data_IF_663323871561
#
_entry.id   IF_663323871561
#
_cell.length_a   1.000
_cell.length_b   1.000
_cell.length_c   1.000
_cell.angle_alpha   90.00
_cell.angle_beta   90.00
_cell.angle_gamma   90.00
#
_symmetry.space_group_name_H-M   'P 1'
#
loop_
_entity.id
_entity.type
_entity.pdbx_description
1 polymer ?
#
# COMPACT_ATOMS: atom_id res chain seq x y z
N UNK A 1 -43.43 -0.83 7.79
CA UNK A 1 -42.09 -1.82 8.64
C UNK A 1 -40.83 -0.80 7.69
N UNK A 2 -39.99 -0.64 9.10
CA UNK A 2 -38.28 -0.27 8.77
C UNK A 2 -37.54 -1.14 8.03
N UNK A 3 -37.46 -1.56 6.85
CA UNK A 3 -35.88 -2.48 6.77
C UNK A 3 -35.75 -2.49 7.81
N UNK A 4 -35.45 -3.80 8.78
CA UNK A 4 -33.80 -3.85 9.21
C UNK A 4 -32.76 -3.45 8.45
N UNK A 5 -31.86 -2.57 8.66
CA UNK A 5 -30.43 -2.51 7.96
C UNK A 5 -30.22 -3.46 8.38
N UNK A 6 -29.37 -4.67 7.69
CA UNK A 6 -28.94 -5.43 8.29
C UNK A 6 -27.32 -4.89 8.57
N UNK A 7 -27.11 -5.34 9.60
CA UNK A 7 -25.52 -4.75 9.89
C UNK A 7 -24.40 -5.36 8.48
N UNK A 8 -24.64 -6.16 7.83
CA UNK A 8 -23.88 -6.29 6.47
C UNK A 8 -24.32 -5.37 5.23
N UNK A 9 -25.10 -4.51 5.38
CA UNK A 9 -25.26 -3.33 4.53
C UNK A 9 -24.67 -1.97 4.76
N UNK A 10 -24.69 -2.18 6.35
CA UNK A 10 -24.30 -0.94 7.46
C UNK A 10 -22.39 -1.00 7.12
N UNK A 11 -22.16 -2.30 7.17
CA UNK A 11 -20.65 -2.59 7.33
C UNK A 11 -19.88 -1.84 5.56
N UNK A 12 -20.89 -2.63 4.59
CA UNK A 12 -20.91 -2.21 3.41
C UNK A 12 -20.73 -0.38 2.78
N UNK A 13 -21.36 0.10 3.38
CA UNK A 13 -21.78 1.42 3.57
C UNK A 13 -20.14 2.43 4.06
N UNK A 14 -19.73 1.86 5.26
CA UNK A 14 -18.76 2.30 5.82
C UNK A 14 -17.69 1.80 5.70
N UNK A 15 -17.48 0.81 4.84
CA UNK A 15 -16.29 0.14 4.40
C UNK A 15 -16.43 -0.67 2.85
N UNK A 16 -16.22 0.50 1.78
CA UNK A 16 -16.51 0.08 0.20
C UNK A 16 -15.72 -0.74 0.06
N UNK A 17 -14.41 -1.83 0.63
CA UNK A 17 -13.78 -2.51 0.56
C UNK A 17 -13.90 -4.41 1.25
N UNK A 18 -15.37 -3.82 2.34
CA UNK A 18 -15.50 -4.94 2.77
C UNK A 18 -15.89 -6.19 2.20
N UNK A 19 -16.84 -6.12 1.56
CA UNK A 19 -17.64 -7.37 0.06
C UNK A 19 -16.31 -7.81 -0.30
N UNK A 20 -15.65 -7.33 -0.88
CA UNK A 20 -14.29 -7.62 -1.85
C UNK A 20 -13.16 -8.34 -0.60
N UNK A 21 -13.26 -8.09 0.25
CA UNK A 21 -12.37 -8.88 1.63
C UNK A 21 -13.24 -10.15 2.40
N UNK A 22 -14.30 -9.86 2.38
CA UNK A 22 -15.22 -11.19 2.85
C UNK A 22 -15.10 -12.15 1.08
N UNK A 23 -15.14 -11.45 0.17
CA UNK A 23 -15.50 -12.38 -1.27
C UNK A 23 -14.17 -13.45 -0.73
N UNK A 24 -12.95 -12.62 -1.12
CA UNK A 24 -11.50 -13.39 -0.45
C UNK A 24 -11.65 -14.75 0.24
N UNK A 25 -11.92 -14.47 1.38
CA UNK A 25 -12.51 -15.17 2.15
C UNK A 25 -13.32 -16.84 1.85
N UNK A 26 -14.59 -16.17 1.52
CA UNK A 26 -15.27 -17.06 1.20
C UNK A 26 -14.70 -17.90 0.08
N UNK A 27 -14.22 -17.52 -0.99
CA UNK A 27 -13.79 -18.36 -1.89
C UNK A 27 -12.62 -19.05 -1.61
N UNK A 28 -11.97 -19.14 -1.02
CA UNK A 28 -10.72 -20.10 -0.40
C UNK A 28 -11.15 -20.63 1.10
N UNK A 29 -11.97 -20.40 1.39
CA UNK A 29 -13.02 -21.65 1.88
C UNK A 29 -13.97 -22.79 1.09
N UNK A 30 -14.38 -21.92 -0.09
CA UNK A 30 -14.92 -22.76 -0.56
C UNK A 30 -14.85 -24.15 -1.67
N UNK A 31 -13.00 -23.45 -1.82
CA UNK A 31 -12.07 -24.52 -2.68
C UNK A 31 -11.51 -25.27 -1.74
N UNK A 32 -12.02 -25.36 -0.19
CA UNK A 32 -11.63 -26.35 0.74
C UNK A 32 -10.47 -26.35 1.79
N UNK A 33 -9.94 -24.94 1.88
CA UNK A 33 -9.27 -24.51 2.79
C UNK A 33 -10.23 -24.85 4.10
N UNK A 34 -9.31 -25.58 5.01
CA UNK A 34 -9.88 -25.74 6.39
C UNK A 34 -10.07 -24.64 7.48
N UNK A 35 -8.81 -24.01 7.37
CA UNK A 35 -8.48 -22.84 8.20
C UNK A 35 -9.61 -21.35 8.13
N UNK A 36 -9.68 -20.97 6.82
CA UNK A 36 -10.61 -20.54 5.96
C UNK A 36 -12.11 -20.92 6.27
N UNK A 37 -12.19 -22.06 6.01
CA UNK A 37 -13.58 -22.70 6.74
C UNK A 37 -14.37 -22.58 7.96
N UNK A 38 -13.37 -22.77 8.45
CA UNK A 38 -13.38 -22.22 10.28
C UNK A 38 -13.25 -21.04 10.64
N UNK A 39 -12.62 -20.35 10.22
CA UNK A 39 -12.39 -18.67 10.45
C UNK A 39 -13.90 -18.13 9.32
N UNK A 40 -14.22 -18.51 8.54
CA UNK A 40 -15.74 -18.32 7.80
C UNK A 40 -16.82 -18.34 8.50
N UNK A 41 -17.14 -19.40 9.14
CA UNK A 41 -18.01 -19.74 10.06
C UNK A 41 -18.15 -19.10 10.96
N UNK A 42 -17.20 -19.01 11.42
CA UNK A 42 -16.66 -17.72 13.05
C UNK A 42 -17.28 -16.58 12.88
N UNK A 43 -16.86 -15.79 11.62
CA UNK A 43 -17.49 -14.34 11.22
C UNK A 43 -18.66 -14.38 10.75
N UNK A 44 -19.11 -15.38 10.71
CA UNK A 44 -20.75 -15.83 10.54
C UNK A 44 -21.48 -15.47 8.75
N UNK A 45 -19.83 -15.57 7.70
CA UNK A 45 -20.45 -14.89 6.79
C UNK A 45 -20.67 -16.24 5.69
N UNK A 46 -21.87 -15.69 5.22
CA UNK A 46 -22.65 -16.99 4.07
C UNK A 46 -20.67 -17.81 2.94
N UNK A 47 -21.53 -18.48 2.68
CA UNK A 47 -20.71 -19.58 1.41
C UNK A 47 -20.60 -18.79 0.14
N UNK A 48 -19.57 -18.33 -0.33
CA UNK A 48 -19.30 -18.13 -1.65
C UNK A 48 -20.65 -17.99 -2.47
N UNK A 49 -21.22 -17.18 -3.10
CA UNK A 49 -22.62 -17.14 -4.00
C UNK A 49 -23.60 -17.71 -3.52
N UNK A 50 -23.98 -17.81 -2.29
CA UNK A 50 -25.66 -17.79 -1.35
C UNK A 50 -26.20 -16.72 -2.36
N UNK A 51 -26.55 -15.82 -2.54
CA UNK A 51 -27.10 -15.14 -3.20
C UNK A 51 -26.92 -15.18 -4.57
N UNK A 52 -25.90 -15.70 -5.20
CA UNK A 52 -25.94 -15.82 -6.36
C UNK A 52 -27.12 -16.35 -7.49
N UNK A 53 -27.89 -17.03 -7.26
CA UNK A 53 -29.59 -17.40 -7.82
C UNK A 53 -30.14 -16.27 -7.55
N UNK A 54 -30.23 -15.54 -6.77
CA UNK A 54 -30.94 -14.18 -6.29
C UNK A 54 -30.94 -12.91 -7.37
N UNK A 55 -29.73 -12.99 -7.73
CA UNK A 55 -28.46 -11.72 -8.51
C UNK A 55 -28.46 -12.17 -9.99
N UNK A 56 -28.69 -13.47 -10.39
CA UNK A 56 -28.75 -14.31 -11.64
C UNK A 56 -30.15 -14.28 -12.01
N UNK A 57 -31.25 -14.12 -11.25
CA UNK A 57 -32.70 -13.89 -11.66
C UNK A 57 -32.57 -12.44 -12.52
N UNK A 58 -31.99 -11.59 -12.62
CA UNK A 58 -32.77 -10.49 -12.92
C UNK A 58 -31.79 -10.41 -14.61
N UNK A 59 -31.10 -11.49 -14.77
CA UNK A 59 -30.13 -11.53 -16.11
C UNK A 59 -30.39 -12.68 -16.58
N UNK A 60 -30.24 -12.11 -18.40
CA UNK A 60 -30.55 -12.46 -19.65
C UNK A 60 -29.74 -13.92 -19.19
N UNK A 61 -30.51 -15.10 -19.64
CA UNK A 61 -29.72 -16.10 -19.91
C UNK A 61 -28.02 -16.48 -20.47
N UNK A 62 -27.91 -15.86 -21.20
CA UNK A 62 -26.61 -15.46 -22.17
C UNK A 62 -25.56 -14.95 -21.48
N UNK A 63 -25.95 -14.43 -20.64
CA UNK A 63 -25.15 -13.17 -19.16
C UNK A 63 -24.72 -14.19 -18.42
N UNK A 64 -25.90 -14.99 -17.82
CA UNK A 64 -25.59 -15.85 -16.58
C UNK A 64 -24.56 -16.81 -17.17
N UNK A 65 -24.46 -17.30 -18.44
CA UNK A 65 -23.91 -19.00 -19.05
C UNK A 65 -22.48 -18.15 -18.96
N UNK A 66 -22.43 -16.78 -19.22
CA UNK A 66 -20.84 -15.79 -19.87
C UNK A 66 -20.25 -15.56 -18.44
N UNK A 67 -20.90 -15.52 -17.49
CA UNK A 67 -20.71 -15.23 -15.80
C UNK A 67 -20.15 -16.38 -15.28
N UNK A 68 -20.93 -17.41 -15.37
CA UNK A 68 -20.47 -19.01 -15.23
C UNK A 68 -19.37 -19.21 -15.51
N UNK A 69 -18.81 -18.82 -16.75
CA UNK A 69 -17.43 -18.77 -17.11
C UNK A 69 -16.28 -17.99 -16.68
N UNK A 70 -16.84 -16.91 -16.50
CA UNK A 70 -15.73 -15.81 -16.10
C UNK A 70 -15.19 -15.90 -14.60
N UNK A 71 -16.70 -16.28 -14.03
CA UNK A 71 -16.34 -16.76 -12.29
C UNK A 71 -15.23 -17.54 -11.87
N UNK A 72 -15.09 -18.64 -12.25
CA UNK A 72 -14.17 -19.42 -11.79
C UNK A 72 -12.97 -18.67 -12.31
N UNK A 73 -12.67 -17.83 -12.94
CA UNK A 73 -10.99 -17.57 -13.42
C UNK A 73 -11.13 -15.60 -12.27
N UNK A 74 -11.99 -15.56 -11.90
CA UNK A 74 -12.05 -14.70 -10.38
C UNK A 74 -11.49 -15.31 -9.56
N UNK A 75 -12.37 -16.37 -8.86
CA UNK A 75 -11.79 -17.39 -8.03
C UNK A 75 -10.15 -17.92 -8.13
N UNK A 76 -9.84 -18.18 -9.26
CA UNK A 76 -8.46 -18.64 -9.48
C UNK A 76 -7.39 -17.52 -9.27
N UNK A 77 -7.69 -15.72 -9.55
CA UNK A 77 -6.99 -15.14 -9.56
C UNK A 77 -6.93 -14.94 -7.77
N UNK A 78 -7.95 -15.34 -7.13
CA UNK A 78 -7.62 -15.25 -5.21
C UNK A 78 -7.28 -16.29 -5.22
N UNK A 79 -7.75 -17.31 -5.11
CA UNK A 79 -6.52 -18.90 -4.78
C UNK A 79 -5.20 -18.85 -5.24
N UNK A 80 -4.98 -18.08 -6.84
CA UNK A 80 -3.29 -18.39 -7.12
C UNK A 80 -2.73 -17.28 -6.33
N UNK A 81 -3.26 -15.59 -5.83
CA UNK A 81 -2.82 -14.95 -4.77
C UNK A 81 -2.62 -15.19 -3.60
N UNK A 82 -3.22 -15.94 -2.65
CA UNK A 82 -3.39 -16.51 -1.47
C UNK A 82 -2.60 -17.68 -1.06
N UNK A 83 -2.01 -18.16 -2.14
CA UNK A 83 -1.53 -19.64 -1.87
C UNK A 83 0.18 -18.98 -2.68
N UNK A 84 0.47 -18.42 -3.25
CA UNK A 84 1.11 -17.98 -4.01
C UNK A 84 2.31 -17.15 -3.20
N UNK A 85 1.59 -16.18 -2.01
CA UNK A 85 2.22 -15.01 -1.16
C UNK A 85 2.68 -16.00 -0.28
N UNK A 86 1.58 -17.08 0.21
CA UNK A 86 2.14 -17.46 1.82
C UNK A 86 3.27 -18.41 1.52
N UNK A 87 2.98 -19.48 0.33
CA UNK A 87 4.30 -20.23 -0.01
C UNK A 87 5.36 -19.40 -0.48
N UNK A 88 5.53 -18.44 -0.99
CA UNK A 88 6.86 -17.49 -0.99
C UNK A 88 7.14 -17.21 0.33
N UNK A 89 6.32 -16.43 1.47
CA UNK A 89 6.84 -16.13 3.00
C UNK A 89 7.72 -17.27 3.25
N UNK A 90 7.20 -18.46 3.34
CA UNK A 90 7.27 -19.50 3.82
C UNK A 90 8.57 -19.84 3.25
N UNK A 91 9.10 -20.28 2.02
CA UNK A 91 10.29 -20.19 1.19
C UNK A 91 11.58 -18.81 1.60
N UNK A 92 10.91 -17.82 2.12
CA UNK A 92 12.00 -16.77 2.29
C UNK A 92 12.54 -16.65 3.76
N UNK A 93 12.40 -18.02 4.24
CA UNK A 93 12.46 -18.46 5.73
C UNK A 93 12.02 -17.33 6.65
N UNK A 94 11.25 -16.42 6.39
CA UNK A 94 10.71 -15.09 7.03
C UNK A 94 9.98 -15.43 8.69
N UNK A 95 10.13 -15.15 9.71
CA UNK A 95 10.43 -15.31 11.19
C UNK A 95 9.18 -14.46 11.66
N UNK A 96 9.21 -13.19 11.07
CA UNK A 96 7.70 -12.89 11.01
C UNK A 96 7.02 -11.66 10.06
N UNK A 97 5.67 -11.46 10.13
CA UNK A 97 5.27 -11.14 8.91
C UNK A 97 4.22 -10.17 9.54
N UNK A 98 4.30 -8.97 8.38
CA UNK A 98 3.29 -8.54 8.36
C UNK A 98 2.27 -8.17 7.40
N UNK A 99 1.03 -8.29 7.53
CA UNK A 99 0.28 -8.20 6.68
C UNK A 99 -0.86 -6.88 6.74
N UNK A 100 -0.29 -6.41 5.54
CA UNK A 100 -0.94 -4.81 5.64
C UNK A 100 -1.87 -4.56 4.20
N UNK A 101 -2.82 -4.86 4.24
CA UNK A 101 -4.10 -4.76 4.94
C UNK A 101 -4.08 -6.44 5.23
N UNK A 102 -4.40 -7.02 6.54
CA UNK A 102 -5.09 -8.60 6.38
C UNK A 102 -6.17 -8.65 6.04
N UNK A 103 -7.34 -8.32 6.03
CA UNK A 103 -8.29 -8.41 5.65
C UNK A 103 -9.28 -9.52 7.22
N UNK A 104 -9.83 -10.39 6.34
CA UNK A 104 -10.48 -11.47 6.57
C UNK A 104 -9.68 -13.01 6.32
N UNK A 105 -8.69 -12.94 6.37
CA UNK A 105 -7.74 -13.85 5.46
C UNK A 105 -7.13 -14.83 7.10
N UNK A 106 -7.10 -15.95 6.30
CA UNK A 106 -6.39 -17.04 7.43
C UNK A 106 -5.06 -17.25 7.62
N UNK A 107 -4.46 -16.27 6.93
CA UNK A 107 -3.01 -16.58 6.41
C UNK A 107 -1.98 -16.37 8.05
N UNK A 108 -3.08 -15.54 9.10
CA UNK A 108 -1.98 -15.14 10.31
C UNK A 108 -2.26 -16.85 11.21
N UNK A 109 -3.61 -17.67 11.08
CA UNK A 109 -3.80 -19.28 11.48
C UNK A 109 -2.44 -19.85 10.78
N UNK A 110 -2.81 -19.48 9.61
CA UNK A 110 -1.95 -20.70 8.75
C UNK A 110 -0.01 -20.56 9.36
N UNK A 111 0.22 -19.23 9.07
CA UNK A 111 1.59 -18.76 9.32
C UNK A 111 1.67 -19.12 10.73
N UNK A 112 0.94 -19.00 12.01
CA UNK A 112 1.29 -19.11 13.20
C UNK A 112 1.75 -20.64 13.31
N UNK A 113 0.82 -21.71 12.55
CA UNK A 113 1.01 -23.11 13.03
C UNK A 113 2.74 -23.55 12.20
N UNK A 114 3.17 -22.83 11.60
CA UNK A 114 4.56 -22.43 10.77
C UNK A 114 5.72 -22.16 11.83
N UNK A 115 5.01 -21.67 12.88
CA UNK A 115 5.57 -20.60 13.99
C UNK A 115 6.58 -19.14 13.82
N UNK A 116 5.48 -19.02 12.92
CA UNK A 116 6.16 -17.68 12.20
C UNK A 116 5.39 -16.56 13.10
N UNK A 117 5.57 -15.54 13.28
CA UNK A 117 5.35 -14.19 14.16
C UNK A 117 4.40 -13.39 13.47
N UNK A 118 3.35 -13.37 13.42
CA UNK A 118 2.20 -12.17 12.83
C UNK A 118 1.38 -11.08 13.45
N UNK A 119 1.65 -10.21 12.50
CA UNK A 119 1.06 -9.11 12.52
C UNK A 119 -0.24 -8.87 11.86
N UNK A 120 -1.39 -8.74 11.91
CA UNK A 120 -2.37 -8.95 11.01
C UNK A 120 -3.05 -7.13 10.61
N UNK A 121 -2.34 -5.91 10.51
CA UNK A 121 -2.81 -4.99 10.46
C UNK A 121 -3.94 -4.54 9.77
N UNK A 122 -5.10 -4.00 9.63
CA UNK A 122 -6.17 -3.24 9.35
C UNK A 122 -6.60 -2.05 9.50
N UNK A 123 -7.72 -1.68 9.82
CA UNK A 123 -9.12 -0.70 9.80
C UNK A 123 -9.60 -1.12 11.12
N UNK A 124 -10.15 -0.24 12.20
CA UNK A 124 -10.65 -1.32 13.60
C UNK A 124 -11.75 -1.94 12.95
N UNK A 125 -12.67 -1.39 12.18
CA UNK A 125 -13.51 -2.50 11.83
C UNK A 125 -13.31 -3.94 11.52
N UNK A 126 -11.91 -3.86 10.63
CA UNK A 126 -11.82 -5.08 10.24
C UNK A 126 -11.11 -5.93 11.43
N UNK A 127 -10.20 -5.32 12.21
CA UNK A 127 -9.45 -6.25 13.50
C UNK A 127 -10.61 -6.53 14.70
N UNK A 128 -11.18 -4.98 15.08
CA UNK A 128 -12.76 -5.51 16.24
C UNK A 128 -13.57 -7.05 15.77
N UNK A 129 -13.51 -7.44 14.48
CA UNK A 129 -14.34 -8.88 13.63
C UNK A 129 -12.91 -9.89 13.69
N UNK A 130 -11.96 -9.58 13.37
CA UNK A 130 -10.53 -10.43 13.21
C UNK A 130 -10.25 -11.21 14.75
N UNK A 131 -10.15 -10.18 15.58
CA UNK A 131 -9.71 -10.39 17.13
C UNK A 131 -10.18 -11.72 17.51
N UNK A 132 -11.59 -11.39 18.13
CA UNK A 132 -12.19 -12.61 18.52
C UNK A 132 -12.33 -13.83 17.67
N UNK A 133 -12.52 -13.10 16.47
CA UNK A 133 -12.74 -14.76 15.38
C UNK A 133 -11.74 -15.72 15.61
N UNK A 134 -10.45 -15.00 15.47
CA UNK A 134 -8.99 -15.98 15.50
C UNK A 134 -9.52 -16.90 16.63
N UNK A 135 -9.32 -15.74 17.90
CA UNK A 135 -9.29 -16.28 19.08
C UNK A 135 -10.61 -17.38 19.11
N UNK A 136 -11.88 -17.47 19.13
CA UNK A 136 -12.70 -18.27 18.88
C UNK A 136 -12.37 -19.59 17.94
N UNK A 137 -11.55 -19.73 16.52
CA UNK A 137 -11.27 -20.43 15.85
C UNK A 137 -9.87 -21.14 16.11
N UNK A 138 -9.14 -20.97 17.11
CA UNK A 138 -8.03 -21.44 17.22
C UNK A 138 -7.57 -21.43 18.58
N UNK A 139 -8.14 -20.55 19.42
CA UNK A 139 -7.77 -20.23 21.21
C UNK A 139 -6.90 -19.46 20.52
N UNK A 140 -6.55 -18.74 21.81
CA UNK A 140 -5.46 -17.75 22.26
C UNK A 140 -4.03 -18.69 22.06
N UNK A 141 -3.33 -17.08 21.03
CA UNK A 141 -2.40 -17.77 20.05
C UNK A 141 -1.05 -16.57 20.32
N UNK A 142 -0.17 -16.54 21.22
CA UNK A 142 1.39 -15.64 21.36
C UNK A 142 1.74 -14.78 19.81
N UNK A 143 2.01 -16.23 19.08
CA UNK A 143 2.66 -15.66 17.54
C UNK A 143 1.60 -14.73 16.59
N UNK A 144 0.36 -14.49 17.05
CA UNK A 144 -1.00 -14.03 16.04
C UNK A 144 -1.05 -12.42 17.07
N UNK A 145 -0.95 -11.28 16.29
CA UNK A 145 -1.38 -9.74 16.89
C UNK A 145 -2.10 -9.13 16.00
N UNK A 146 -3.16 -9.04 16.30
CA UNK A 146 -3.94 -8.21 15.18
C UNK A 146 -4.24 -6.38 16.02
N UNK A 147 -3.69 -5.84 14.65
CA UNK A 147 -3.23 -4.64 15.39
C UNK A 147 -3.92 -3.25 14.60
N UNK A 148 -4.81 -2.38 14.96
CA UNK A 148 -5.20 -1.80 14.21
C UNK A 148 -4.69 -0.23 13.81
N UNK A 149 -4.35 -0.02 12.72
CA UNK A 149 -3.26 0.94 11.78
C UNK A 149 -4.41 1.41 10.99
N UNK A 150 -3.24 2.93 10.69
CA UNK A 150 -3.58 3.37 9.16
C UNK A 150 -2.55 3.36 8.69
N UNK A 151 -2.20 2.78 7.34
CA UNK A 151 -1.61 2.92 6.48
C UNK A 151 -0.54 4.24 6.04
N UNK A 152 -0.90 5.02 6.03
CA UNK A 152 -0.95 6.43 5.79
C UNK A 152 -0.42 7.40 7.16
N UNK A 153 -0.92 6.55 8.74
CA UNK A 153 -0.09 7.18 9.51
C UNK A 153 1.51 6.36 10.44
N UNK A 154 1.89 6.81 10.13
CA UNK A 154 3.89 5.64 10.70
C UNK A 154 3.60 6.00 12.36
N UNK A 155 2.70 6.55 12.91
CA UNK A 155 2.80 6.32 14.42
C UNK A 155 1.98 5.24 14.93
N UNK A 156 1.06 4.76 13.98
CA UNK A 156 -0.02 3.74 14.35
C UNK A 156 0.48 2.59 13.59
N UNK A 157 1.83 2.34 12.84
CA UNK A 157 2.36 1.39 12.29
C UNK A 157 3.43 0.72 13.09
N UNK A 158 3.88 2.42 13.80
CA UNK A 158 5.18 1.66 14.42
C UNK A 158 5.05 1.43 15.94
N UNK A 159 4.00 1.61 16.46
CA UNK A 159 3.15 1.55 17.61
C UNK A 159 2.84 0.00 17.59
N UNK A 160 1.75 -0.70 16.45
CA UNK A 160 1.90 -1.90 16.21
C UNK A 160 2.54 -2.92 16.15
N UNK A 161 4.19 -2.20 16.09
CA UNK A 161 5.19 -2.86 16.13
C UNK A 161 6.21 -3.17 17.55
N UNK A 162 5.91 -2.99 18.53
CA UNK A 162 6.74 -3.00 19.56
C UNK A 162 7.22 -4.25 20.28
N UNK A 163 6.62 -5.05 20.21
CA UNK A 163 7.10 -6.66 20.27
C UNK A 163 8.07 -6.74 18.85
N UNK A 164 8.18 -6.63 17.97
CA UNK A 164 8.50 -6.97 16.62
C UNK A 164 10.61 -6.80 17.69
N UNK A 165 11.18 -7.85 17.39
CA UNK A 165 12.28 -7.62 17.30
C UNK A 165 13.28 -8.72 16.40
N UNK A 166 12.95 -8.64 15.09
CA UNK A 166 13.80 -9.05 14.12
C UNK A 166 13.10 -8.48 13.15
N UNK A 167 14.07 -8.77 11.90
CA UNK A 167 13.53 -8.38 10.02
C UNK A 167 12.00 -8.83 9.85
N UNK A 168 10.96 -7.46 9.23
CA UNK A 168 9.81 -7.85 8.75
C UNK A 168 9.88 -8.26 7.18
N UNK A 169 9.04 -9.22 7.16
CA UNK A 169 8.31 -9.67 5.79
C UNK A 169 7.28 -9.04 5.59
N UNK A 170 7.30 -7.93 5.10
CA UNK A 170 5.94 -7.04 5.12
C UNK A 170 5.13 -7.52 3.79
N UNK A 171 3.65 -7.62 3.76
CA UNK A 171 3.05 -8.29 2.57
C UNK A 171 1.74 -7.07 2.60
N UNK A 172 2.17 -6.99 1.06
CA UNK A 172 0.33 -5.90 0.64
C UNK A 172 -0.38 -6.55 -0.50
N UNK A 173 -1.92 -6.94 -0.41
CA UNK A 173 -2.45 -7.32 -1.12
C UNK A 173 -3.60 -6.58 -0.89
N UNK A 174 -4.05 -6.21 -2.30
CA UNK A 174 -5.60 -5.56 -2.51
C UNK A 174 -5.71 -4.13 -1.38
N UNK A 175 -4.29 -3.39 -1.57
CA UNK A 175 -4.54 -1.81 -0.60
C UNK A 175 -4.07 -0.68 -1.92
N UNK A 176 -3.35 -0.97 -2.92
CA UNK A 176 -2.66 0.14 -3.08
C UNK A 176 -3.15 0.77 -4.38
N UNK A 177 -4.22 0.01 -4.89
CA UNK A 177 -5.07 0.57 -6.13
C UNK A 177 -6.13 1.36 -5.84
N UNK A 178 -6.53 1.50 -3.92
CA UNK A 178 -7.13 2.02 -3.08
C UNK A 178 -6.52 3.41 -2.88
N UNK A 179 -5.89 3.69 -3.44
CA UNK A 179 -4.76 4.98 -2.82
C UNK A 179 -4.30 5.95 -4.17
N UNK A 180 -4.57 7.42 -3.74
CA UNK A 180 -4.09 8.62 -4.50
C UNK A 180 -2.62 8.10 -4.17
N UNK A 181 -2.56 9.16 -5.23
CA UNK A 181 -0.66 9.32 -5.39
C UNK A 181 0.04 9.67 -4.27
N UNK A 182 -0.37 10.68 -3.13
CA UNK A 182 -0.10 11.55 -2.11
C UNK A 182 0.03 9.71 -1.07
N UNK A 183 -1.22 9.29 -0.30
CA UNK A 183 -1.16 8.39 0.09
C UNK A 183 -0.24 7.28 -0.40
N UNK A 184 -0.24 7.16 -1.64
CA UNK A 184 0.70 5.79 -1.92
C UNK A 184 2.15 6.67 -1.74
N UNK A 185 2.42 7.40 -1.60
CA UNK A 185 4.21 7.76 -1.67
C UNK A 185 4.06 8.13 -0.08
N UNK A 186 3.15 8.30 0.45
CA UNK A 186 2.97 8.31 2.28
C UNK A 186 3.31 6.86 2.38
N UNK A 187 2.53 5.75 2.05
CA UNK A 187 2.61 4.47 2.31
C UNK A 187 4.13 3.77 2.36
N UNK A 188 4.66 4.23 0.60
CA UNK A 188 5.81 3.81 0.56
C UNK A 188 7.14 4.14 1.44
N UNK A 189 6.81 5.69 2.00
CA UNK A 189 7.81 6.29 2.57
C UNK A 189 7.55 5.47 4.18
N UNK A 190 6.16 5.17 4.88
CA UNK A 190 6.01 4.41 5.55
C UNK A 190 6.76 3.43 5.74
N UNK A 191 6.22 2.40 4.94
CA UNK A 191 7.14 1.15 5.16
C UNK A 191 8.76 0.95 5.20
N UNK A 192 9.01 2.09 3.61
CA UNK A 192 10.66 2.17 4.11
C UNK A 192 11.27 2.54 4.88
N UNK A 193 10.61 3.28 5.98
CA UNK A 193 11.26 3.81 7.54
C UNK A 193 11.30 2.75 7.92
N UNK A 194 10.01 1.77 8.36
CA UNK A 194 9.92 0.71 9.13
C UNK A 194 11.04 -0.14 8.75
N UNK A 195 11.55 -0.86 7.47
CA UNK A 195 12.35 -1.46 6.69
C UNK A 195 13.72 -1.34 7.03
N UNK A 196 13.87 0.16 7.44
CA UNK A 196 15.37 0.79 7.69
C UNK A 196 15.82 0.64 9.18
N UNK A 197 14.23 0.36 9.78
CA UNK A 197 14.25 0.32 11.22
C UNK A 197 15.11 -1.30 11.51
N UNK A 198 14.05 -2.01 11.05
CA UNK A 198 13.96 -3.24 11.12
C UNK A 198 14.82 -4.33 10.61
N UNK A 199 14.87 -4.08 9.11
CA UNK A 199 15.82 -4.68 8.09
C UNK A 199 14.28 -5.59 7.65
N UNK A 200 14.68 -6.21 6.73
CA UNK A 200 13.91 -7.21 5.43
C UNK A 200 13.16 -6.55 4.64
N UNK A 201 12.07 -7.11 3.82
CA UNK A 201 11.49 -6.54 2.87
C UNK A 201 10.04 -6.69 2.49
N UNK A 202 9.41 -6.08 1.72
CA UNK A 202 7.97 -5.46 1.83
C UNK A 202 8.06 -6.12 0.00
N UNK A 203 6.58 -7.41 0.38
CA UNK A 203 6.63 -7.27 -1.12
C UNK A 203 5.10 -7.34 -1.15
N UNK A 204 4.97 -7.27 -2.49
CA UNK A 204 3.43 -7.54 -3.42
C UNK A 204 2.94 -7.70 -4.51
N UNK A 205 1.88 -7.93 -5.13
CA UNK A 205 1.51 -8.56 -6.59
C UNK A 205 0.45 -6.99 -7.20
N UNK A 206 -0.04 -5.95 -6.13
CA UNK A 206 -0.81 -5.64 -6.68
C UNK A 206 -1.10 -4.33 -8.14
N UNK A 207 0.45 -4.51 -8.10
CA UNK A 207 0.50 -3.59 -9.55
C UNK A 207 0.46 -4.45 -10.81
N UNK A 208 0.33 -5.97 -10.62
CA UNK A 208 0.24 -7.00 -11.93
C UNK A 208 -1.19 -7.73 -11.57
N UNK A 209 -1.90 -7.44 -10.90
CA UNK A 209 -3.23 -8.45 -10.92
C UNK A 209 -4.27 -8.10 -12.12
N UNK A 210 -4.45 -6.79 -12.00
CA UNK A 210 -5.47 -6.18 -13.12
C UNK A 210 -5.06 -6.42 -14.67
N UNK A 211 -3.73 -6.54 -15.12
CA UNK A 211 -3.39 -7.25 -16.35
C UNK A 211 -3.32 -8.61 -16.32
N UNK A 212 -3.11 -9.34 -15.14
CA UNK A 212 -3.46 -10.83 -15.53
C UNK A 212 -5.22 -11.08 -15.66
N UNK A 213 -5.57 -10.43 -14.61
CA UNK A 213 -7.03 -10.76 -14.83
C UNK A 213 -7.76 -10.30 -16.21
N UNK A 214 -7.29 -9.30 -16.43
CA UNK A 214 -7.61 -9.00 -18.13
C UNK A 214 -7.23 -9.85 -18.97
N UNK A 215 -6.28 -10.38 -18.86
CA UNK A 215 -5.80 -11.48 -20.12
C UNK A 215 -6.75 -12.80 -19.67
N UNK A 216 -6.91 -13.32 -18.44
CA UNK A 216 -7.53 -14.04 -18.42
C UNK A 216 -9.13 -13.95 -18.69
N UNK A 217 -9.66 -12.99 -18.30
CA UNK A 217 -10.74 -12.77 -18.90
C UNK A 217 -11.15 -12.63 -20.01
N UNK A 218 -9.61 -12.02 -21.26
CA UNK A 218 -10.30 -11.92 -22.43
C UNK A 218 -10.43 -13.60 -23.19
N UNK A 219 -9.31 -14.09 -22.32
CA UNK A 219 -9.36 -15.71 -22.52
C UNK A 219 -11.04 -16.31 -21.99
N UNK A 220 -11.82 -16.37 -20.84
CA UNK A 220 -13.23 -16.51 -20.93
C UNK A 220 -14.23 -16.01 -21.91
N UNK A 221 -14.09 -14.87 -22.28
CA UNK A 221 -14.76 -13.95 -22.82
C UNK A 221 -14.77 -14.15 -24.63
N UNK A 222 -14.06 -14.77 -24.97
CA UNK A 222 -13.29 -14.36 -26.49
C UNK A 222 -14.48 -15.28 -27.46
N UNK A 223 -15.56 -15.88 -26.72
CA UNK A 223 -16.99 -16.43 -27.89
C UNK A 223 -17.54 -16.10 -27.86
N UNK A 224 -18.04 -14.64 -26.76
CA UNK A 224 -19.01 -13.93 -26.33
C UNK A 224 -19.21 -12.66 -27.64
N UNK A 225 -20.09 -11.99 -27.22
CA UNK A 225 -20.89 -10.91 -28.60
C UNK A 225 -19.86 -9.58 -27.58
N UNK A 226 -19.61 -8.97 -28.25
CA UNK A 226 -18.39 -7.68 -27.51
C UNK A 226 -19.01 -6.70 -26.84
N UNK A 227 -20.36 -6.76 -26.65
CA UNK A 227 -20.97 -5.77 -25.71
C UNK A 227 -21.62 -6.39 -24.26
N UNK A 228 -21.34 -7.99 -23.97
CA UNK A 228 -21.88 -8.98 -22.97
C UNK A 228 -20.77 -9.17 -22.87
N UNK A 229 -19.46 -9.21 -23.50
CA UNK A 229 -18.03 -9.17 -22.93
C UNK A 229 -17.55 -7.52 -21.93
N UNK A 230 -17.84 -6.96 -22.51
CA UNK A 230 -17.69 -5.23 -22.06
C UNK A 230 -18.58 -5.46 -20.64
N UNK A 231 -19.74 -5.58 -20.93
CA UNK A 231 -20.42 -5.87 -19.53
C UNK A 231 -19.96 -6.64 -18.52
N UNK A 232 -18.87 -7.80 -18.57
CA UNK A 232 -18.77 -8.54 -17.78
C UNK A 232 -17.33 -8.04 -17.14
N UNK A 233 -16.38 -7.44 -18.15
CA UNK A 233 -15.08 -6.46 -17.49
C UNK A 233 -15.45 -4.96 -16.79
N UNK A 234 -17.37 -5.10 -17.33
CA UNK A 234 -17.45 -3.49 -16.05
C UNK A 234 -17.82 -4.57 -14.88
N UNK A 235 -18.45 -5.16 -14.72
CA UNK A 235 -18.36 -5.88 -13.21
C UNK A 235 -17.36 -6.38 -12.21
N UNK A 236 -16.41 -7.06 -12.86
CA UNK A 236 -14.96 -7.42 -12.46
C UNK A 236 -14.18 -6.10 -11.82
N UNK A 237 -14.20 -4.84 -13.00
CA UNK A 237 -13.43 -3.35 -12.52
C UNK A 237 -14.81 -2.67 -11.55
N UNK A 238 -15.73 -3.09 -11.09
CA UNK A 238 -16.54 -2.17 -10.29
C UNK A 238 -15.88 -2.02 -8.51
N UNK A 239 -15.20 -2.66 -7.84
CA UNK A 239 -14.55 -2.70 -7.14
C UNK A 239 -13.55 -1.51 -6.76
N UNK A 240 -12.92 -0.70 -8.22
CA UNK A 240 -11.85 0.17 -7.78
C UNK A 240 -12.42 1.33 -8.43
N UNK A 241 -12.53 2.69 -7.70
CA UNK A 241 -12.98 3.73 -8.19
C UNK A 241 -11.84 4.09 -9.18
N UNK A 242 -12.77 4.25 -10.46
CA UNK A 242 -11.46 4.61 -11.20
C UNK A 242 -10.82 6.02 -11.09
N UNK A 243 -11.46 6.93 -10.37
CA UNK A 243 -10.76 8.36 -10.11
C UNK A 243 -8.77 8.16 -9.00
N UNK A 244 -9.27 6.64 -8.55
CA UNK A 244 -7.94 6.96 -7.85
C UNK A 244 -6.94 6.13 -8.27
N UNK A 245 -7.47 5.53 -9.45
CA UNK A 245 -6.13 4.82 -10.19
C UNK A 245 -5.54 5.95 -11.31
N UNK A 246 -6.04 6.60 -11.60
CA UNK A 246 -6.05 7.92 -12.98
C UNK A 246 -4.80 8.55 -12.75
N UNK A 247 -3.81 8.94 -11.76
CA UNK A 247 -2.86 9.55 -10.95
C UNK A 247 -1.87 8.41 -10.90
N UNK A 248 -2.42 7.54 -10.28
CA UNK A 248 -1.58 6.61 -9.91
C UNK A 248 -0.25 5.88 -10.31
N UNK A 249 1.33 6.55 -10.40
CA UNK A 249 2.39 6.21 -10.99
C UNK A 249 2.65 4.74 -10.66
N UNK A 250 2.43 4.39 -9.95
CA UNK A 250 2.73 2.50 -9.33
C UNK A 250 1.56 1.76 -10.12
N UNK A 251 0.77 2.46 -10.80
CA UNK A 251 -0.57 1.48 -11.35
C UNK A 251 -0.03 1.59 -13.43
N UNK A 252 0.95 2.68 -13.54
CA UNK A 252 0.81 3.43 -14.67
C UNK A 252 1.07 2.41 -15.89
N UNK A 253 0.31 2.35 -16.74
CA UNK A 253 0.61 0.82 -17.63
C UNK A 253 2.20 0.72 -18.31
N UNK A 254 2.78 1.76 -18.30
CA UNK A 254 4.37 1.76 -18.47
C UNK A 254 5.19 1.39 -17.20
N UNK A 255 5.13 -0.20 -17.43
CA UNK A 255 6.00 -0.63 -16.03
C UNK A 255 7.52 -0.06 -15.84
N UNK A 256 8.20 0.60 -16.68
CA UNK A 256 9.30 1.17 -16.57
C UNK A 256 9.23 2.32 -15.34
N UNK A 257 7.89 3.37 -15.34
CA UNK A 257 7.23 3.80 -14.65
C UNK A 257 6.92 3.95 -13.36
N UNK A 258 6.28 2.65 -13.24
CA UNK A 258 6.65 2.28 -12.14
C UNK A 258 7.45 1.27 -11.12
N UNK A 259 8.15 1.10 -12.04
CA UNK A 259 9.98 0.63 -11.35
C UNK A 259 10.47 1.59 -10.83
N UNK A 260 10.16 3.04 -11.83
CA UNK A 260 11.22 4.00 -11.50
C UNK A 260 10.57 4.37 -10.37
N UNK A 261 9.15 4.86 -10.13
CA UNK A 261 9.10 5.18 -8.83
C UNK A 261 9.24 4.67 -7.53
N UNK A 262 9.37 3.08 -7.32
CA UNK A 262 10.23 2.38 -6.67
C UNK A 262 11.37 2.60 -6.51
N UNK A 263 12.17 3.23 -7.03
CA UNK A 263 13.26 3.26 -6.85
C UNK A 263 13.39 4.59 -6.57
N UNK A 264 12.69 6.03 -6.66
CA UNK A 264 12.40 6.88 -6.41
C UNK A 264 12.39 7.18 -4.92
N UNK A 265 11.27 6.04 -4.34
CA UNK A 265 10.85 6.09 -2.98
C UNK A 265 11.53 5.41 -2.37
N UNK A 266 12.83 5.12 -3.12
CA UNK A 266 13.98 3.80 -2.16
C UNK A 266 13.88 3.13 -1.94
N UNK A 267 13.78 2.07 -2.73
CA UNK A 267 13.76 0.75 -2.83
C UNK A 267 14.88 0.21 -3.75
N UNK A 268 15.43 -0.66 -3.74
CA UNK A 268 15.90 -1.99 -4.61
C UNK A 268 14.95 -2.60 -5.30
N UNK A 269 14.31 -3.25 -6.09
CA UNK A 269 13.34 -3.98 -6.53
C UNK A 269 13.95 -5.26 -7.69
N UNK A 270 13.37 -6.41 -6.99
CA UNK A 270 13.58 -7.80 -7.55
C UNK A 270 12.11 -8.06 -8.23
N UNK A 271 11.69 -8.37 -9.32
CA UNK A 271 10.80 -8.82 -9.48
C UNK A 271 10.46 -10.59 -9.83
N UNK A 272 9.35 -11.24 -9.07
CA UNK A 272 9.56 -12.93 -8.67
C UNK A 272 8.35 -13.34 -9.54
N UNK A 273 8.12 -13.85 -10.69
CA UNK A 273 7.55 -14.58 -11.29
C UNK A 273 6.51 -15.71 -10.17
N UNK A 274 5.59 -15.78 -9.59
CA UNK A 274 4.38 -16.87 -8.67
C UNK A 274 4.33 -17.93 -9.32
N UNK A 275 5.01 -18.42 -10.57
CA UNK A 275 5.02 -19.32 -11.35
C UNK A 275 5.21 -20.94 -10.80
N UNK A 276 6.25 -20.51 -9.92
CA UNK A 276 7.26 -21.66 -8.48
C UNK A 276 6.30 -21.87 -7.27
N UNK A 277 5.63 -20.88 -6.86
CA UNK A 277 4.99 -20.50 -5.69
C UNK A 277 3.39 -21.18 -6.10
N UNK A 278 2.83 -20.60 -7.25
CA UNK A 278 1.39 -20.80 -7.61
C UNK A 278 1.24 -22.20 -7.32
N UNK A 279 -0.46 -22.64 -6.82
CA UNK A 279 -0.58 -23.99 -7.17
C UNK A 279 -1.12 -24.93 -8.21
N UNK A 280 -0.46 -25.65 -8.52
CA UNK A 280 -0.91 -26.39 -10.11
C UNK A 280 -1.09 -28.18 -9.80
N UNK A 281 -2.96 -28.18 -10.07
CA UNK A 281 -3.36 -27.09 -10.65
C UNK A 281 -3.80 -26.28 -9.49
N UNK A 282 -4.71 -25.47 -10.36
CA UNK A 282 -6.07 -24.22 -9.06
C UNK A 282 -7.24 -25.30 -8.94
N UNK A 283 -7.53 -25.40 -7.92
CA UNK A 283 -8.79 -25.91 -7.67
C UNK A 283 -10.02 -24.96 -8.30
N UNK A 284 -10.15 -23.77 -8.07
CA UNK A 284 -10.99 -22.70 -8.96
C UNK A 284 -11.45 -23.28 -10.59
N UNK A 285 -10.54 -23.83 -10.93
CA UNK A 285 -10.27 -24.10 -12.46
C UNK A 285 -10.76 -25.84 -12.61
N UNK A 286 -11.50 -26.31 -11.64
CA UNK A 286 -11.92 -28.16 -12.03
C UNK A 286 -12.65 -27.88 -13.24
N UNK A 287 -14.00 -26.67 -13.28
CA UNK A 287 -14.75 -27.06 -14.03
C UNK A 287 -14.79 -26.45 -15.21
N UNK A 288 -13.50 -25.54 -15.46
CA UNK A 288 -13.33 -24.69 -16.81
C UNK A 288 -12.71 -25.10 -17.61
N UNK A 289 -13.05 -25.19 -19.40
CA UNK A 289 -12.56 -25.25 -20.11
C UNK A 289 -10.84 -25.71 -20.36
N UNK A 290 -10.53 -26.43 -20.70
CA UNK A 290 -8.87 -26.65 -20.80
C UNK A 290 -7.81 -25.01 -21.92
N UNK A 291 -8.74 -24.37 -22.69
CA UNK A 291 -8.26 -23.67 -23.67
C UNK A 291 -7.68 -22.54 -22.59
N UNK A 292 -9.30 -22.29 -22.13
CA UNK A 292 -9.25 -21.15 -21.16
C UNK A 292 -8.68 -20.99 -19.54
N UNK A 293 -8.28 -22.49 -19.03
CA UNK A 293 -7.46 -22.83 -18.15
C UNK A 293 -5.97 -22.09 -18.55
N UNK A 294 -5.65 -22.76 -19.50
CA UNK A 294 -4.31 -23.00 -19.97
C UNK A 294 -3.84 -21.76 -20.07
N UNK A 295 -4.72 -20.42 -20.65
CA UNK A 295 -4.76 -18.88 -21.17
C UNK A 295 -4.66 -18.32 -19.89
N UNK A 296 -5.55 -18.68 -18.81
CA UNK A 296 -5.49 -18.10 -17.05
C UNK A 296 -4.81 -18.42 -16.04
N UNK A 297 -3.94 -20.06 -16.51
CA UNK A 297 -2.67 -20.34 -15.98
C UNK A 297 -2.06 -19.36 -16.28
N UNK A 298 -1.27 -19.52 -17.52
CA UNK A 298 0.07 -18.85 -17.57
C UNK A 298 0.02 -17.43 -17.74
N UNK A 299 -1.69 -16.77 -17.65
CA UNK A 299 -1.58 -15.20 -17.20
C UNK A 299 -1.04 -15.07 -15.64
N UNK A 300 -1.90 -15.88 -14.64
CA UNK A 300 -1.10 -15.59 -13.66
C UNK A 300 -0.24 -15.88 -13.11
N UNK A 301 0.86 -17.12 -13.68
CA UNK A 301 1.57 -17.92 -13.41
C UNK A 301 3.01 -16.63 -13.81
N UNK A 302 2.71 -15.91 -14.46
CA UNK A 302 3.55 -14.77 -15.06
C UNK A 302 3.32 -13.23 -14.08
N UNK A 303 2.59 -13.37 -13.07
CA UNK A 303 2.34 -12.31 -12.48
C UNK A 303 3.69 -12.62 -11.79
N UNK A 304 4.11 -10.90 -11.09
CA UNK A 304 5.64 -11.02 -10.54
C UNK A 304 4.99 -10.04 -8.94
N UNK A 305 5.85 -10.73 -8.07
CA UNK A 305 6.19 -10.65 -6.72
C UNK A 305 6.62 -9.08 -6.87
N UNK A 306 6.46 -8.16 -6.34
CA UNK A 306 7.01 -7.07 -5.98
C UNK A 306 7.93 -6.92 -5.51
N UNK A 307 9.18 -7.58 -4.73
CA UNK A 307 9.89 -7.94 -4.00
C UNK A 307 10.86 -6.09 -4.13
N UNK A 308 10.42 -5.84 -2.73
CA UNK A 308 10.83 -4.45 -2.32
C UNK A 308 11.95 -4.31 -0.86
N UNK A 309 13.22 -3.68 -0.91
CA UNK A 309 14.35 -3.70 -0.12
C UNK A 309 14.45 -2.32 0.04
N UNK A 310 14.59 -1.72 1.15
CA UNK A 310 15.03 -0.47 1.09
C UNK A 310 16.24 -0.21 0.95
N UNK A 311 16.68 1.29 0.13
CA UNK A 311 18.29 1.15 -0.12
C UNK A 311 18.25 2.10 1.09
N UNK A 312 19.50 1.65 1.49
CA UNK A 312 20.04 2.61 3.10
C UNK A 312 20.59 3.48 2.24
N UNK A 313 20.79 5.01 2.91
CA UNK A 313 21.10 6.95 2.73
C UNK A 313 20.50 7.05 0.91
N UNK A 314 19.12 6.80 0.89
CA UNK A 314 18.81 8.00 -0.75
C UNK A 314 18.34 8.95 0.13
N UNK A 315 18.83 9.89 -0.96
CA UNK A 315 18.44 11.08 -1.34
C UNK A 315 17.11 11.16 -0.98
N UNK A 316 16.12 11.73 -0.83
CA UNK A 316 14.58 12.02 -0.88
C UNK A 316 14.73 13.81 -1.17
N UNK A 317 14.58 14.21 -2.74
CA UNK A 317 15.05 15.32 -3.00
C UNK A 317 13.16 15.89 -3.45
N UNK A 318 13.63 16.82 -2.93
CA UNK A 318 12.18 18.18 -3.26
C UNK A 318 12.43 19.11 -3.94
N UNK A 319 11.60 19.43 -4.64
CA UNK A 319 11.53 20.83 -5.14
C UNK A 319 10.28 21.45 -5.59
N UNK A 320 10.76 23.12 -5.13
CA UNK A 320 9.93 23.94 -4.93
C UNK A 320 10.20 25.24 -6.19
N UNK A 321 9.32 25.71 -7.74
CA UNK A 321 9.95 26.51 -8.21
C UNK A 321 8.88 27.56 -8.86
N UNK A 322 8.75 28.66 -8.06
CA UNK A 322 8.21 29.84 -8.26
C UNK A 322 8.85 31.06 -8.91
N UNK A 323 8.61 31.94 -9.16
CA UNK A 323 8.89 33.17 -9.94
C UNK A 323 9.82 33.85 -9.14
N UNK A 324 11.47 33.68 -9.75
CA UNK A 324 12.63 34.15 -8.88
C UNK A 324 12.73 33.62 -7.50
N UNK A 325 12.16 32.39 -7.60
CA UNK A 325 12.73 31.53 -6.26
C UNK A 325 12.70 29.94 -6.51
N UNK A 326 13.61 29.78 -6.29
CA UNK A 326 13.69 27.86 -5.86
C UNK A 326 14.10 27.52 -4.83
N UNK A 327 13.57 26.32 -4.28
CA UNK A 327 14.08 25.37 -3.21
C UNK A 327 14.29 23.58 -2.88
N UNK A 328 15.82 23.36 -3.54
CA UNK A 328 15.96 22.20 -3.41
C UNK A 328 16.30 21.47 -1.87
N UNK A 329 15.62 20.59 -2.01
CA UNK A 329 15.55 20.02 -0.52
C UNK A 329 15.93 18.55 -0.29
N UNK A 330 17.35 17.65 0.34
CA UNK A 330 17.33 16.64 0.21
C UNK A 330 17.89 15.92 1.90
N UNK A 331 16.65 15.25 1.94
CA UNK A 331 17.03 14.84 3.14
C UNK A 331 17.78 12.63 2.93
N UNK A 332 18.87 13.23 3.83
CA UNK A 332 19.77 12.52 3.87
C UNK A 332 20.82 11.79 4.77
N UNK A 333 20.41 10.66 5.68
CA UNK A 333 20.80 10.31 6.74
C UNK A 333 20.06 10.75 8.39
N UNK A 334 18.86 11.14 8.13
CA UNK A 334 18.41 11.81 8.81
C UNK A 334 18.77 13.64 9.10
N UNK A 335 19.29 13.98 7.80
CA UNK A 335 19.98 15.53 7.92
C UNK A 335 19.30 16.16 6.72
N UNK A 336 18.27 17.35 6.65
CA UNK A 336 18.42 17.73 5.86
C UNK A 336 18.58 18.88 5.10
N UNK A 337 19.31 18.77 4.09
CA UNK A 337 19.89 19.48 2.77
C UNK A 337 19.11 20.58 2.46
N UNK A 338 19.08 22.36 2.65
CA UNK A 338 17.79 23.23 1.55
C UNK A 338 18.97 23.58 1.35
N UNK A 339 19.13 23.59 -0.18
CA UNK A 339 19.72 24.88 -1.09
C UNK A 339 18.34 25.62 -1.68
N UNK A 340 18.89 27.67 -1.37
CA UNK A 340 17.53 27.87 -1.79
C UNK A 340 18.58 29.18 -2.98
N UNK A 341 17.68 29.57 -3.77
CA UNK A 341 17.85 30.56 -5.12
C UNK A 341 17.10 31.46 -5.14
N UNK A 342 17.14 33.04 -5.19
CA UNK A 342 16.72 33.48 -5.78
C UNK A 342 16.31 34.62 -4.43
N UNK A 343 14.52 34.93 -4.14
CA UNK A 343 13.52 35.34 -2.80
C UNK A 343 13.39 34.58 -2.19
N UNK A 344 13.31 34.71 -0.86
CA UNK A 344 12.27 34.21 0.09
C UNK A 344 11.74 34.95 0.60
N UNK A 345 10.61 35.12 0.33
CA UNK A 345 9.67 36.34 0.97
C UNK A 345 8.12 36.23 1.21
N UNK A 346 7.00 36.82 1.25
CA UNK A 346 6.01 36.30 1.37
C UNK A 346 5.02 35.77 0.47
N UNK A 347 5.58 35.30 -0.71
CA UNK A 347 5.18 34.67 -1.72
C UNK A 347 5.74 33.65 -1.70
N UNK A 348 6.43 33.49 -1.83
CA UNK A 348 7.61 31.95 -1.82
C UNK A 348 7.82 31.31 -0.11
N UNK A 349 7.89 31.82 0.36
CA UNK A 349 7.95 31.09 2.03
C UNK A 349 6.56 29.95 1.99
N UNK A 350 5.84 30.00 1.99
CA UNK A 350 4.78 29.30 2.05
C UNK A 350 4.99 27.54 0.79
N UNK A 351 6.02 27.78 -0.25
CA UNK A 351 6.40 26.57 -0.91
C UNK A 351 7.59 25.93 0.19
N UNK A 352 8.69 26.69 0.43
CA UNK A 352 9.53 26.09 1.55
C UNK A 352 9.00 25.42 2.13
N UNK A 353 8.03 25.97 3.29
CA UNK A 353 7.45 25.15 4.31
C UNK A 353 6.86 24.21 3.89
N UNK A 354 6.16 23.92 2.92
CA UNK A 354 5.24 22.75 2.30
C UNK A 354 6.63 21.51 2.12
N UNK A 355 7.58 21.88 1.50
CA UNK A 355 8.67 21.06 0.80
C UNK A 355 9.12 20.96 2.47
N UNK A 356 9.57 21.66 3.68
CA UNK A 356 9.96 20.79 4.84
C UNK A 356 9.48 20.23 5.18
N UNK A 357 7.51 20.02 5.42
CA UNK A 357 6.32 19.56 5.93
C UNK A 357 6.43 17.95 5.28
N UNK A 358 7.18 17.90 3.79
CA UNK A 358 6.80 16.72 3.23
C UNK A 358 8.31 15.70 3.60
N UNK A 359 9.49 16.59 3.83
CA UNK A 359 10.52 16.02 4.20
C UNK A 359 10.23 15.38 5.58
N UNK A 360 9.77 16.13 6.52
CA UNK A 360 9.10 15.83 7.60
C UNK A 360 8.44 14.52 8.02
N UNK A 361 7.39 14.16 7.09
CA UNK A 361 6.57 13.15 6.86
C UNK A 361 7.32 12.14 6.55
N UNK A 362 8.54 12.50 5.37
CA UNK A 362 9.17 11.06 4.98
C UNK A 362 9.91 10.32 5.64
N UNK A 363 10.28 11.55 6.56
CA UNK A 363 11.54 10.91 7.43
C UNK A 363 11.93 11.56 9.01
N UNK A 364 12.71 10.88 9.56
CA UNK A 364 13.22 11.90 10.80
C UNK A 364 14.26 13.02 10.30
N UNK A 365 14.26 13.87 11.24
CA UNK A 365 14.64 14.64 10.44
C UNK A 365 15.85 15.37 12.26
N UNK A 366 17.12 15.03 12.16
CA UNK A 366 17.98 15.76 13.16
C UNK A 366 18.92 16.33 13.11
N UNK A 367 18.91 16.83 11.87
CA UNK A 367 19.80 18.08 11.76
C UNK A 367 19.15 18.57 9.88
N UNK A 368 19.53 20.15 10.18
CA UNK A 368 18.92 20.78 9.34
C UNK A 368 20.31 21.89 8.29
N UNK A 369 20.43 21.77 6.93
CA UNK A 369 21.86 22.51 6.85
C UNK A 369 20.79 23.63 5.68
N UNK A 370 21.20 24.69 5.90
CA UNK A 370 20.48 25.53 4.57
C UNK A 370 21.99 26.59 3.79
N UNK A 371 21.75 26.02 2.62
CA UNK A 371 23.00 26.90 2.06
C UNK A 371 21.72 27.68 1.16
N UNK A 372 22.79 29.04 1.58
CA UNK A 372 22.27 30.53 1.01
C UNK A 372 23.03 31.31 -0.17
N UNK A 373 24.07 30.29 -0.78
CA UNK A 373 24.82 30.78 -1.52
C UNK A 373 23.95 31.98 -2.52
N UNK A 374 23.30 31.41 -3.26
CA UNK A 374 22.38 31.68 -4.17
C UNK A 374 20.84 32.46 -3.89
N UNK A 375 20.91 32.89 -2.57
CA UNK A 375 19.86 33.65 -1.90
C UNK A 375 20.11 34.78 -2.46
N UNK A 376 18.97 35.78 -3.02
CA UNK A 376 19.16 37.05 -3.21
C UNK A 376 18.70 37.98 -1.93
N UNK A 377 17.66 37.20 -1.20
CA UNK A 377 16.56 37.99 -0.49
C UNK A 377 16.27 37.40 0.29
N UNK A 378 15.85 37.87 1.57
CA UNK A 378 15.46 37.08 2.55
C UNK A 378 14.08 38.43 3.64
N UNK A 379 13.05 37.53 3.73
CA UNK A 379 11.91 38.64 4.10
C UNK A 379 11.49 37.92 5.39
N UNK A 380 11.08 39.08 6.34
CA UNK A 380 10.09 38.23 7.30
C UNK A 380 9.36 36.89 7.79
N UNK A 381 8.74 36.87 6.35
CA UNK A 381 8.13 35.75 6.29
C UNK A 381 9.45 34.30 6.25
N UNK A 382 10.06 34.99 5.58
CA UNK A 382 11.43 33.67 5.29
C UNK A 382 12.23 33.31 6.20
N UNK A 383 12.11 34.34 7.21
CA UNK A 383 13.04 33.91 8.47
C UNK A 383 12.16 33.13 9.44
N UNK A 384 10.34 33.26 9.33
CA UNK A 384 9.72 32.82 10.31
C UNK A 384 9.62 31.15 9.56
N UNK A 385 10.06 31.06 8.32
CA UNK A 385 10.10 29.55 7.79
C UNK A 385 11.80 29.27 9.04
N UNK A 386 12.03 29.67 8.29
CA UNK A 386 13.86 28.84 9.16
C UNK A 386 13.55 28.93 10.32
N UNK A 387 12.43 29.93 11.34
CA UNK A 387 12.35 29.34 12.56
C UNK A 387 11.67 28.38 12.87
N UNK A 388 10.37 28.19 11.94
CA UNK A 388 9.42 26.63 12.39
C UNK A 388 10.69 25.72 12.32
N UNK A 389 11.49 25.47 11.22
CA UNK A 389 12.37 24.28 10.63
C UNK A 389 12.97 24.16 12.06
N UNK A 390 14.06 24.92 12.33
CA UNK A 390 14.86 24.89 13.63
C UNK A 390 14.02 24.86 14.98
N UNK A 391 13.32 24.87 15.22
CA UNK A 391 12.23 24.53 16.52
C UNK A 391 12.00 23.60 16.46
N UNK A 392 11.78 22.64 15.20
CA UNK A 392 11.00 21.23 14.97
C UNK A 392 12.36 20.57 15.49
N UNK A 393 13.24 20.79 15.30
CA UNK A 393 14.83 20.10 16.05
C UNK A 393 14.70 20.09 17.87
N UNK A 394 15.02 19.19 18.14
CA UNK A 394 14.68 19.37 19.93
C UNK A 394 15.25 19.72 20.64
N UNK A 395 16.53 19.76 20.16
CA UNK A 395 17.54 21.16 20.57
C UNK A 395 17.66 22.26 20.11
N UNK A 396 17.40 22.75 18.82
CA UNK A 396 17.59 23.78 18.06
C UNK A 396 18.82 23.91 17.93
N UNK A 397 20.36 23.19 18.45
CA UNK A 397 21.69 23.01 17.91
C UNK A 397 21.53 22.45 16.69
N UNK A 398 21.04 21.51 15.93
CA UNK A 398 21.70 21.02 15.13
C UNK A 398 21.12 21.96 13.49
N UNK A 399 20.76 23.10 13.73
CA UNK A 399 20.48 23.88 12.31
C UNK A 399 21.76 25.28 12.03
N UNK A 400 21.83 25.09 10.53
CA UNK A 400 23.18 25.70 10.26
C UNK A 400 22.72 26.62 9.06
N UNK A 401 23.10 27.59 8.91
CA UNK A 401 23.28 28.63 7.83
C UNK A 401 24.34 28.50 7.12
N UNK A 402 24.81 28.05 6.06
CA UNK A 402 25.74 28.02 5.56
C UNK A 402 26.33 29.07 4.00
N UNK A 403 27.34 29.88 3.60
CA UNK A 403 27.44 30.15 2.64
C UNK A 403 26.49 31.39 2.06
N UNK A 404 25.70 32.29 3.41
CA UNK A 404 25.42 33.70 3.26
C UNK A 404 26.43 34.62 2.73
N UNK A 405 25.84 35.32 1.60
CA UNK A 405 25.90 36.29 0.97
C UNK A 405 26.01 37.70 1.96
N UNK A 406 26.60 38.88 1.72
CA UNK A 406 26.65 40.56 2.17
C UNK A 406 24.98 40.56 2.46
N UNK A 407 24.27 40.71 1.69
CA UNK A 407 23.08 40.80 1.77
C UNK A 407 21.86 40.47 2.82
N UNK A 408 22.29 39.15 2.80
CA UNK A 408 21.43 37.89 3.30
C UNK A 408 22.24 38.51 4.95
N UNK A 409 23.36 38.37 4.99
CA UNK A 409 23.76 38.62 5.89
C UNK A 409 23.55 40.07 6.96
N UNK A 410 23.34 41.39 6.27
CA UNK A 410 23.04 42.41 6.64
C UNK A 410 21.75 42.29 7.38
N UNK A 411 20.99 41.78 6.40
CA UNK A 411 19.43 41.64 7.26
C UNK A 411 19.23 40.73 8.26
N UNK A 412 20.00 39.54 8.46
CA UNK A 412 19.74 38.12 9.34
C UNK A 412 20.49 39.34 10.83
N UNK A 413 21.37 39.98 10.74
CA UNK A 413 22.19 40.74 11.60
C UNK A 413 20.93 42.00 12.15
N UNK A 414 20.77 43.15 11.50
CA UNK A 414 20.01 44.29 11.07
C UNK A 414 18.92 43.44 11.79
N UNK A 415 18.15 42.36 11.96
CA UNK A 415 16.91 41.99 12.66
C UNK A 415 16.85 41.07 13.73
N UNK A 416 18.33 40.72 14.64
CA UNK A 416 18.77 40.64 15.83
C UNK A 416 18.55 38.88 15.25
N UNK A 417 18.49 38.01 14.52
CA UNK A 417 18.54 36.47 14.29
C UNK A 417 20.26 36.10 13.75
N UNK A 418 20.78 36.71 13.87
CA UNK A 418 22.42 36.43 14.41
C UNK A 418 22.17 35.68 15.62
N UNK A 419 21.82 36.24 16.24
CA UNK A 419 21.83 35.99 17.94
C UNK A 419 21.34 34.36 17.96
N UNK A 420 20.29 34.09 17.05
CA UNK A 420 19.35 33.13 17.01
C UNK A 420 20.00 31.62 16.22
N UNK A 421 20.82 32.11 15.14
CA UNK A 421 21.30 31.29 14.00
C UNK A 421 22.44 30.94 14.01
N UNK A 422 23.58 31.90 14.37
CA UNK A 422 24.72 31.79 14.04
C UNK A 422 25.48 31.99 15.51
#
# INVERSE_FOLDING_TARGET
MSEELSIEKLREEVNPVYSTAQSCLQIISAIGDEDSEALRKTLGFTVFGADAKERASALPPQIIEALMKAFPVFCSLVEARFFSCNKFIEKTGAKQVVDLPCGYTARGIKLSKKGIKYYGFDLPAVIDAMKPAVKQTIGDNEKISYCEVDATNYASLRRALETADGELHITTEGLLMYLTQSEIETVFGNIRKLLLEFGGKWVTMDNELDTAESKALIAATAGLPPEIAAKIGKVSAASISKTTLANNIFFDKDKEKAKKFVSDMGFDLELIPIREYMPNPLVSFKDVPEDIRREATEAFANVNLWVMTPKPGTVDKFTCKEDNFNADVQLRDDILNVSLTGRLDTITSPGLLALYKEAEAKGKITSICVDMKNLEYISSAGLRVLMIMRKALADGKNFSLINMNENVTNIIETTGFDTIFC
#
